data_IF_972027128309
#
_entry.id   IF_972027128309
#
_cell.length_a   1.000
_cell.length_b   1.000
_cell.length_c   1.000
_cell.angle_alpha   90.00
_cell.angle_beta   90.00
_cell.angle_gamma   90.00
#
_symmetry.space_group_name_H-M   'P 1'
#
loop_
_entity.id
_entity.type
_entity.pdbx_description
1 polymer ?
#
# COMPACT_ATOMS: atom_id res chain seq x y z
N UNK A 1 23.42 -9.39 0.69
CA UNK A 1 23.09 -8.72 -0.87
C UNK A 1 22.51 -7.26 -0.15
N UNK A 2 23.03 -6.25 -0.92
CA UNK A 2 22.35 -4.98 -0.51
C UNK A 2 20.61 -5.27 -0.82
N UNK A 3 19.87 -4.03 0.35
CA UNK A 3 18.53 -4.55 0.31
C UNK A 3 18.07 -3.63 -1.09
N UNK A 4 16.98 -4.21 -1.93
CA UNK A 4 16.74 -3.25 -2.96
C UNK A 4 16.15 -1.84 -2.53
N UNK A 5 16.39 -1.00 -3.50
CA UNK A 5 15.85 0.51 -3.01
C UNK A 5 14.46 0.93 -3.13
N UNK A 6 13.81 0.38 -4.13
CA UNK A 6 12.62 0.04 -4.83
C UNK A 6 11.82 -0.84 -4.51
N UNK A 7 10.82 -1.13 -3.81
CA UNK A 7 9.32 -2.65 -3.51
C UNK A 7 9.07 -3.10 -4.80
N UNK A 8 8.93 -4.44 -4.95
CA UNK A 8 8.11 -4.81 -5.98
C UNK A 8 6.89 -4.40 -6.18
N UNK A 9 6.83 -3.57 -7.75
CA UNK A 9 5.45 -3.14 -8.45
C UNK A 9 4.23 -4.11 -7.78
N UNK A 10 3.49 -3.54 -7.34
CA UNK A 10 2.31 -4.69 -7.40
C UNK A 10 1.69 -5.25 -6.35
N UNK A 11 3.02 -5.64 -5.03
CA UNK A 11 3.60 -6.37 -3.70
C UNK A 11 1.80 -5.97 -3.11
N UNK A 12 1.23 -4.76 -3.16
CA UNK A 12 -0.06 -4.76 -2.27
C UNK A 12 -1.18 -5.66 -3.11
N UNK A 13 -1.26 -6.05 -3.89
CA UNK A 13 -2.12 -6.69 -4.25
C UNK A 13 -2.55 -8.43 -3.59
N UNK A 14 -0.86 -8.88 -2.49
CA UNK A 14 -1.13 -9.74 -2.02
C UNK A 14 -1.37 -9.09 -0.84
N UNK A 15 -1.63 -8.39 -0.35
CA UNK A 15 -2.35 -8.10 0.55
C UNK A 15 -3.63 -8.56 1.60
N UNK A 16 -4.13 -9.14 2.37
CA UNK A 16 -5.08 -8.92 2.79
C UNK A 16 -6.60 -7.85 2.68
N UNK A 17 -5.63 -6.53 3.06
CA UNK A 17 -6.30 -5.31 3.12
C UNK A 17 -6.80 -5.12 1.45
N UNK A 18 -6.03 -5.22 0.79
CA UNK A 18 -6.37 -5.01 -1.06
C UNK A 18 -7.34 -5.99 -1.25
N UNK A 19 -7.47 -7.27 -0.76
CA UNK A 19 -8.15 -8.44 -1.13
C UNK A 19 -9.53 -8.26 -0.28
N UNK A 20 -9.71 -7.61 0.38
CA UNK A 20 -10.82 -7.45 1.34
C UNK A 20 -11.71 -6.29 1.08
N UNK A 21 -10.71 -5.37 0.91
CA UNK A 21 -10.68 -4.24 0.54
C UNK A 21 -11.95 -4.19 -0.89
N UNK A 22 -11.12 -4.77 -2.17
CA UNK A 22 -12.12 -4.55 -3.51
C UNK A 22 -13.69 -6.08 -3.32
N UNK A 23 -13.09 -6.90 -2.28
CA UNK A 23 -14.76 -7.74 -2.17
C UNK A 23 -15.59 -6.53 -1.32
N UNK A 24 -15.19 -5.82 -0.70
CA UNK A 24 -16.13 -4.52 0.04
C UNK A 24 -16.47 -3.40 -1.38
N UNK A 25 -15.70 -3.13 -2.40
CA UNK A 25 -16.15 -2.48 -3.54
C UNK A 25 -16.83 -3.34 -4.30
N UNK A 26 -16.63 -4.71 -4.72
CA UNK A 26 -17.37 -5.10 -5.53
C UNK A 26 -19.30 -5.61 -4.76
N UNK A 27 -19.15 -5.49 -3.68
CA UNK A 27 -20.33 -6.12 -2.60
C UNK A 27 -21.09 -4.88 -2.31
N UNK A 28 -20.40 -3.68 -2.47
CA UNK A 28 -21.85 -2.66 -2.15
C UNK A 28 -21.80 -1.88 -3.29
N UNK A 29 -21.49 -2.62 -4.98
CA UNK A 29 -21.96 -2.24 -5.67
C UNK A 29 -23.10 -3.43 -6.17
N UNK A 30 -23.15 -4.44 -5.82
CA UNK A 30 -24.07 -5.50 -5.64
C UNK A 30 -24.82 -4.85 -4.45
N UNK A 31 -24.69 -4.43 -3.71
CA UNK A 31 -25.67 -4.14 -2.93
C UNK A 31 -26.31 -2.90 -3.27
N UNK A 32 -26.18 -1.95 -3.63
CA UNK A 32 -26.76 -0.73 -4.38
C UNK A 32 -27.46 -0.57 -5.71
N UNK A 33 -27.04 -2.10 -6.34
CA UNK A 33 -27.57 -2.03 -7.35
C UNK A 33 -29.05 -3.04 -7.37
N UNK A 34 -28.93 -3.98 -5.96
CA UNK A 34 -30.15 -4.49 -6.17
C UNK A 34 -31.75 -3.91 -5.29
N UNK A 35 -30.77 -2.83 -4.21
CA UNK A 35 -31.19 -2.18 -3.09
C UNK A 35 -31.55 -0.32 -3.28
N UNK A 36 -31.06 0.00 -4.32
CA UNK A 36 -31.47 1.69 -4.64
C UNK A 36 -31.57 1.91 -5.88
N UNK A 37 -33.03 1.40 -6.03
CA UNK A 37 -33.97 1.89 -7.33
C UNK A 37 -34.20 3.31 -7.09
N UNK A 38 -34.61 3.49 -8.37
CA UNK A 38 -35.66 4.88 -8.51
C UNK A 38 -36.30 5.23 -7.05
N UNK A 39 -37.39 4.61 -7.04
CA UNK A 39 -38.04 4.50 -5.91
C UNK A 39 -37.39 5.21 -4.46
N UNK A 40 -36.41 4.37 -4.10
CA UNK A 40 -35.51 4.36 -2.83
C UNK A 40 -34.14 6.08 -3.04
N UNK A 41 -34.11 5.48 -4.10
CA UNK A 41 -32.66 6.87 -4.52
C UNK A 41 -33.30 7.52 -5.84
N UNK A 42 -34.26 8.39 -5.57
CA UNK A 42 -34.77 9.05 -7.16
C UNK A 42 -33.37 10.16 -8.14
N UNK A 43 -32.58 10.35 -7.33
CA UNK A 43 -31.73 10.77 -7.74
C UNK A 43 -30.03 10.57 -7.75
N UNK A 44 -30.22 9.03 -7.60
CA UNK A 44 -28.69 8.66 -7.52
C UNK A 44 -27.70 8.72 -7.02
N UNK A 45 -28.04 9.56 -5.46
CA UNK A 45 -26.82 10.16 -5.11
C UNK A 45 -26.57 9.25 -3.99
N UNK A 46 -27.29 8.46 -3.27
CA UNK A 46 -26.88 7.38 -2.24
C UNK A 46 -25.95 6.19 -3.13
N UNK A 47 -26.30 6.21 -4.57
CA UNK A 47 -25.82 4.97 -5.45
C UNK A 47 -24.15 5.69 -5.87
N UNK A 48 -23.89 6.54 -5.91
CA UNK A 48 -23.08 6.85 -6.42
C UNK A 48 -21.73 7.29 -5.45
N UNK A 49 -22.20 8.08 -4.08
CA UNK A 49 -21.32 8.28 -3.12
C UNK A 49 -21.00 7.05 -2.44
N UNK A 50 -22.12 5.93 -2.37
CA UNK A 50 -21.94 4.91 -1.40
C UNK A 50 -20.05 4.01 -2.65
N UNK A 51 -20.94 3.96 -3.73
CA UNK A 51 -20.08 2.98 -4.65
C UNK A 51 -18.61 4.00 -4.92
N UNK A 52 -18.61 5.24 -5.04
CA UNK A 52 -17.40 6.15 -5.20
C UNK A 52 -16.88 6.15 -3.73
N UNK A 53 -17.17 6.21 -2.55
CA UNK A 53 -16.73 5.65 -1.26
C UNK A 53 -15.73 4.54 -1.34
N UNK A 54 -16.43 3.11 -1.78
CA UNK A 54 -15.82 1.87 -1.87
C UNK A 54 -14.85 1.88 -2.52
N UNK A 55 -14.83 2.47 -3.99
CA UNK A 55 -13.99 2.35 -4.66
C UNK A 55 -12.52 2.97 -4.49
N UNK A 56 -13.09 4.65 -4.04
CA UNK A 56 -11.72 5.68 -3.70
C UNK A 56 -11.04 4.65 -2.14
N UNK A 57 -12.06 4.26 -1.41
CA UNK A 57 -10.64 3.05 -0.36
C UNK A 57 -9.52 2.25 -1.15
N UNK A 58 -10.28 1.42 -2.15
CA UNK A 58 -9.20 0.74 -2.79
C UNK A 58 -8.34 1.40 -3.61
N UNK A 59 -8.55 2.50 -4.16
CA UNK A 59 -7.81 3.20 -5.24
C UNK A 59 -6.75 3.73 -4.53
N UNK A 60 -6.96 4.32 -3.17
CA UNK A 60 -6.21 5.03 -2.55
C UNK A 60 -5.23 3.94 -1.87
N UNK A 61 -5.36 2.77 -1.57
CA UNK A 61 -4.43 2.31 -0.79
C UNK A 61 -3.89 1.53 -1.87
N UNK A 62 -4.31 1.38 -3.02
CA UNK A 62 -2.98 1.19 -4.68
C UNK A 62 -2.72 2.02 -4.69
N UNK A 63 -2.59 3.45 -4.76
CA UNK A 63 -1.61 4.22 -5.14
C UNK A 63 -0.93 4.76 -3.90
N UNK A 64 -1.23 4.71 -2.27
CA UNK A 64 -0.53 4.90 -1.47
C UNK A 64 0.60 3.80 -1.95
N UNK A 65 0.28 2.39 -1.92
CA UNK A 65 1.29 1.43 -1.86
C UNK A 65 2.62 1.79 -3.47
N UNK A 66 1.99 2.24 -4.41
CA UNK A 66 2.62 2.72 -5.23
C UNK A 66 3.76 3.15 -4.77
N UNK A 67 3.15 4.56 -4.13
CA UNK A 67 4.24 5.93 -3.71
C UNK A 67 5.43 5.36 -2.99
N UNK A 68 4.93 4.31 -2.23
CA UNK A 68 6.05 4.08 -1.18
C UNK A 68 7.34 3.83 -2.13
N UNK A 69 7.65 3.56 -3.26
CA UNK A 69 8.51 3.36 -3.65
C UNK A 69 9.40 4.83 -4.12
N UNK A 70 8.65 6.14 -3.87
CA UNK A 70 9.04 7.35 -4.77
C UNK A 70 9.01 8.03 -2.92
N UNK A 71 7.88 8.38 -2.24
CA UNK A 71 7.71 9.04 -1.43
C UNK A 71 6.51 8.41 -0.13
N UNK A 72 7.60 8.28 1.01
CA UNK A 72 6.91 7.58 2.52
C UNK A 72 6.00 8.63 2.85
N UNK A 73 5.97 9.65 3.30
CA UNK A 73 4.83 10.89 3.72
C UNK A 73 3.55 10.67 2.48
N UNK A 74 3.83 11.24 0.87
CA UNK A 74 2.56 10.72 0.00
C UNK A 74 2.14 9.85 0.31
N UNK A 75 2.19 8.43 0.76
CA UNK A 75 2.07 7.04 0.66
C UNK A 75 0.99 6.78 2.10
N UNK A 76 1.55 7.51 2.93
CA UNK A 76 0.63 7.09 3.89
C UNK A 76 -0.15 8.21 4.33
N UNK A 77 -0.30 9.24 3.65
CA UNK A 77 -1.38 9.99 3.47
C UNK A 77 -2.63 9.64 2.37
N UNK A 78 -2.07 9.16 1.71
CA UNK A 78 -2.75 8.44 0.49
C UNK A 78 -3.76 6.94 0.77
N UNK A 79 -3.07 6.07 1.89
CA UNK A 79 -3.68 4.57 2.62
C UNK A 79 -4.38 5.43 4.11
N UNK A 80 -4.23 6.55 4.50
CA UNK A 80 -5.04 7.20 5.16
C UNK A 80 -6.44 7.78 4.68
N UNK A 81 -6.51 8.73 3.37
CA UNK A 81 -7.67 9.03 2.35
C UNK A 81 -8.42 7.85 2.28
N UNK A 82 -7.22 6.54 1.57
CA UNK A 82 -8.36 5.56 1.83
C UNK A 82 -9.23 4.47 3.12
N UNK A 83 -8.72 4.80 4.00
CA UNK A 83 -9.08 4.85 5.27
C UNK A 83 -10.09 5.73 5.29
N UNK A 84 -10.49 6.81 5.31
CA UNK A 84 -10.77 7.63 5.45
C UNK A 84 -12.36 7.54 4.80
N UNK A 85 -12.10 7.30 3.18
CA UNK A 85 -13.64 6.91 2.40
C UNK A 85 -14.00 5.49 2.59
N UNK A 86 -13.55 4.45 3.70
CA UNK A 86 -14.09 3.31 3.87
C UNK A 86 -15.21 3.77 5.13
N UNK A 87 -14.68 4.77 5.70
CA UNK A 87 -15.19 5.49 7.31
C UNK A 87 -16.57 5.84 7.00
N UNK A 88 -16.76 6.91 5.51
CA UNK A 88 -17.72 7.63 5.17
C UNK A 88 -18.42 6.22 4.45
N UNK A 89 -18.21 4.94 3.86
CA UNK A 89 -18.60 4.57 3.37
C UNK A 89 -19.58 3.47 4.86
N UNK A 90 -18.87 3.32 5.83
CA UNK A 90 -19.62 2.82 7.15
C UNK A 90 -20.79 3.57 7.67
N UNK A 91 -20.60 4.61 7.63
CA UNK A 91 -21.46 5.70 7.88
C UNK A 91 -23.46 5.95 6.99
N UNK A 92 -22.32 5.59 5.60
CA UNK A 92 -23.57 5.27 4.75
C UNK A 92 -24.54 4.13 4.88
N UNK A 93 -23.78 3.07 5.70
CA UNK A 93 -24.52 1.83 5.54
C UNK A 93 -25.38 1.92 6.69
N UNK A 94 -25.01 2.74 7.97
CA UNK A 94 -24.92 2.59 9.24
C UNK A 94 -26.09 3.60 9.14
N UNK A 95 -26.17 4.91 8.57
CA UNK A 95 -27.49 5.99 7.99
C UNK A 95 -28.63 5.38 7.09
N UNK A 96 -27.97 3.96 6.54
CA UNK A 96 -29.16 3.02 5.70
C UNK A 96 -30.17 2.23 6.59
N UNK A 97 -29.36 1.36 7.37
CA UNK A 97 -30.05 0.67 8.66
C UNK A 97 -31.02 1.47 9.32
N UNK A 98 -30.39 2.88 10.03
CA UNK A 98 -31.29 3.61 11.17
C UNK A 98 -32.64 4.46 10.31
N UNK A 99 -32.64 4.65 8.96
CA UNK A 99 -33.65 4.88 8.28
C UNK A 99 -34.68 3.82 8.03
N UNK A 100 -34.60 2.87 8.31
CA UNK A 100 -35.46 1.54 8.25
C UNK A 100 -35.74 1.10 9.41
N UNK A 101 -35.06 1.61 10.53
CA UNK A 101 -35.42 1.68 12.11
C UNK A 101 -34.45 0.47 12.27
N UNK A 102 -33.68 0.17 11.73
CA UNK A 102 -32.52 -0.87 11.97
C UNK A 102 -31.25 -0.59 12.84
N UNK A 103 -30.92 -1.67 13.56
CA UNK A 103 -29.04 -1.50 14.07
C UNK A 103 -28.45 -2.51 13.66
N UNK A 104 -27.07 -2.15 13.38
CA UNK A 104 -26.07 -3.08 13.00
C UNK A 104 -26.19 -4.25 14.41
N UNK A 105 -25.46 -5.52 13.38
CA UNK A 105 -25.22 -6.79 14.25
C UNK A 105 -24.54 -6.20 15.42
N UNK A 106 -25.34 -6.96 16.76
CA UNK A 106 -24.08 -6.34 17.77
C UNK A 106 -22.44 -7.23 17.50
N UNK A 107 -21.51 -6.76 18.00
CA UNK A 107 -20.48 -7.33 17.98
C UNK A 107 -20.45 -8.33 18.33
N UNK A 108 -20.82 -9.28 19.06
CA UNK A 108 -20.82 -10.67 19.54
C UNK A 108 -22.03 -11.81 19.24
N UNK A 109 -22.39 -11.03 18.65
CA UNK A 109 -23.61 -11.81 17.63
C UNK A 109 -23.25 -13.17 16.88
N UNK A 110 -23.74 -14.06 16.94
CA UNK A 110 -23.46 -15.30 16.05
C UNK A 110 -22.97 -14.71 14.27
N UNK A 111 -23.96 -13.67 14.28
CA UNK A 111 -23.70 -13.39 12.29
C UNK A 111 -22.44 -12.97 12.07
N UNK A 112 -22.30 -11.66 13.24
CA UNK A 112 -21.18 -11.15 12.89
C UNK A 112 -19.93 -11.76 12.89
N UNK A 113 -19.78 -12.16 14.27
CA UNK A 113 -18.56 -13.27 14.80
C UNK A 113 -18.72 -14.31 13.15
N UNK A 114 -19.19 -14.60 13.10
CA UNK A 114 -19.23 -15.78 11.98
C UNK A 114 -18.62 -15.11 10.66
N UNK A 115 -19.07 -13.72 10.08
CA UNK A 115 -18.44 -12.82 8.77
C UNK A 115 -17.31 -12.54 9.60
N UNK A 116 -16.92 -11.88 10.72
CA UNK A 116 -15.27 -11.64 10.66
C UNK A 116 -14.51 -12.62 10.72
N UNK A 117 -14.46 -13.72 11.72
CA UNK A 117 -14.23 -14.91 11.19
C UNK A 117 -14.11 -15.92 10.01
N UNK A 118 -14.23 -15.32 8.95
CA UNK A 118 -13.72 -15.92 7.66
C UNK A 118 -12.74 -15.08 7.19
N UNK A 119 -11.80 -16.88 7.22
CA UNK A 119 -9.82 -16.36 7.13
C UNK A 119 -9.99 -16.24 5.17
N UNK A 120 -9.04 -14.98 5.02
CA UNK A 120 -8.54 -14.96 3.49
C UNK A 120 -7.33 -16.40 3.38
N UNK A 121 -7.42 -16.38 2.51
CA UNK A 121 -6.07 -17.44 1.99
C UNK A 121 -5.03 -16.82 1.65
N UNK A 122 -3.62 -16.53 2.42
CA UNK A 122 -3.06 -16.13 1.98
C UNK A 122 -2.58 -16.15 0.22
N UNK A 123 -2.20 -14.85 -0.65
CA UNK A 123 -2.03 -14.96 -1.86
C UNK A 123 -0.55 -14.92 -2.26
N UNK A 124 -0.53 -15.64 -3.40
CA UNK A 124 1.11 -15.74 -3.79
C UNK A 124 0.84 -15.75 -5.52
N UNK A 125 1.36 -14.74 -5.47
CA UNK A 125 1.31 -15.05 -7.31
C UNK A 125 2.12 -14.52 -8.04
N UNK A 126 2.99 -15.39 -9.26
CA UNK A 126 4.18 -15.85 -10.05
C UNK A 126 4.00 -15.20 -10.98
N UNK A 127 3.14 -15.68 -12.51
CA UNK A 127 3.49 -15.58 -14.02
C UNK A 127 2.31 -13.86 -14.04
N UNK A 128 1.15 -14.78 -14.01
CA UNK A 128 0.21 -13.36 -14.57
C UNK A 128 -0.55 -12.87 -13.21
N UNK A 129 -0.02 -11.61 -12.66
CA UNK A 129 -0.16 -11.34 -11.40
C UNK A 129 -1.66 -10.48 -11.36
N UNK A 130 -2.29 -9.97 -13.08
CA UNK A 130 -3.57 -9.89 -13.29
C UNK A 130 -4.52 -10.21 -12.98
N UNK A 131 -4.14 -11.86 -13.66
CA UNK A 131 -5.44 -12.55 -13.73
C UNK A 131 -5.54 -13.67 -12.16
N UNK A 132 -4.08 -13.97 -11.75
CA UNK A 132 -4.23 -14.41 -10.34
C UNK A 132 -4.87 -13.65 -9.36
N UNK A 133 -4.35 -12.62 -8.68
CA UNK A 133 -5.42 -11.93 -7.99
C UNK A 133 -6.82 -11.28 -8.47
N UNK A 134 -7.13 -11.38 -9.46
CA UNK A 134 -8.78 -11.54 -10.06
C UNK A 134 -9.31 -12.84 -9.83
N UNK A 135 -8.50 -13.82 -10.00
CA UNK A 135 -9.16 -15.22 -9.50
C UNK A 135 -9.22 -15.55 -8.10
N UNK A 136 -8.01 -14.94 -7.57
CA UNK A 136 -8.11 -15.17 -5.79
C UNK A 136 -9.55 -14.05 -5.31
N UNK A 137 -9.27 -13.10 -5.63
CA UNK A 137 -10.53 -11.85 -5.36
C UNK A 137 -12.00 -12.79 -5.25
N UNK A 138 -11.91 -13.14 -6.52
CA UNK A 138 -13.36 -14.41 -6.47
C UNK A 138 -13.47 -15.37 -5.48
N UNK A 139 -12.48 -16.11 -5.62
CA UNK A 139 -12.71 -17.21 -5.03
C UNK A 139 -12.52 -16.77 -3.44
N UNK A 140 -12.13 -16.03 -2.69
CA UNK A 140 -11.97 -15.24 -1.99
C UNK A 140 -13.52 -14.47 -1.47
N UNK A 141 -14.27 -13.76 -2.50
CA UNK A 141 -15.83 -13.35 -2.07
C UNK A 141 -17.09 -14.56 -2.02
N UNK A 142 -16.61 -15.59 -2.66
CA UNK A 142 -16.94 -16.82 -2.71
C UNK A 142 -17.60 -17.25 -1.35
N UNK A 143 -16.50 -17.03 -0.35
CA UNK A 143 -16.70 -17.51 1.34
C UNK A 143 -17.41 -16.89 2.04
N UNK A 144 -17.95 -15.66 1.28
CA UNK A 144 -18.69 -14.69 1.73
C UNK A 144 -20.24 -14.90 1.01
N UNK A 145 -20.33 -15.22 -0.13
CA UNK A 145 -21.91 -15.38 -0.21
C UNK A 145 -23.23 -15.48 0.35
N UNK A 146 -23.18 -16.79 1.80
CA UNK A 146 -23.97 -17.14 2.23
C UNK A 146 -24.54 -15.51 2.82
N UNK A 147 -24.09 -14.48 3.33
CA UNK A 147 -24.33 -13.47 3.41
C UNK A 147 -24.49 -11.93 2.62
N UNK A 148 -23.43 -11.72 1.79
CA UNK A 148 -23.46 -10.86 0.58
C UNK A 148 -24.54 -11.53 -0.50
N UNK A 149 -24.73 -12.42 -1.03
CA UNK A 149 -26.06 -12.54 -1.98
C UNK A 149 -27.56 -13.18 -1.49
N UNK A 150 -27.55 -12.38 -0.02
CA UNK A 150 -28.82 -13.21 0.78
C UNK A 150 -29.81 -12.09 0.33
N UNK A 151 -31.17 -12.73 -0.09
CA UNK A 151 -32.09 -11.40 -0.01
C UNK A 151 -32.41 -10.53 0.18
N UNK A 152 -32.12 -11.05 1.88
CA UNK A 152 -32.53 -9.72 3.00
C UNK A 152 -31.69 -8.64 2.96
N UNK A 153 -31.71 -7.43 2.05
CA UNK A 153 -31.17 -6.10 2.56
C UNK A 153 -29.87 -5.79 3.87
N UNK A 154 -30.43 -6.68 5.06
CA UNK A 154 -29.89 -6.20 6.24
C UNK A 154 -28.98 -7.01 6.34
N UNK A 155 -29.24 -8.18 6.02
CA UNK A 155 -27.98 -9.26 6.22
C UNK A 155 -26.97 -8.79 5.33
N UNK A 156 -27.22 -8.46 4.29
CA UNK A 156 -26.20 -7.83 3.43
C UNK A 156 -25.44 -6.25 4.09
N UNK A 157 -26.30 -5.58 4.63
CA UNK A 157 -25.42 -4.46 4.87
C UNK A 157 -24.68 -4.50 6.07
N UNK A 158 -25.09 -5.44 7.18
CA UNK A 158 -24.85 -6.02 8.18
C UNK A 158 -23.16 -6.87 7.85
N UNK A 159 -23.04 -7.41 6.86
CA UNK A 159 -21.84 -8.52 6.08
C UNK A 159 -20.73 -7.18 5.67
N UNK A 160 -21.63 -6.50 5.11
CA UNK A 160 -20.58 -5.26 4.69
C UNK A 160 -19.93 -4.20 5.65
N UNK A 161 -21.16 -4.46 6.70
CA UNK A 161 -20.98 -3.48 7.78
C UNK A 161 -19.21 -4.10 8.35
N UNK A 162 -19.58 -5.54 8.71
CA UNK A 162 -18.49 -6.42 9.59
C UNK A 162 -16.85 -6.29 8.76
N UNK A 163 -17.16 -6.20 7.22
CA UNK A 163 -15.90 -6.35 6.53
C UNK A 163 -15.45 -5.16 6.50
N UNK A 164 -15.74 -4.06 6.58
CA UNK A 164 -15.73 -2.99 7.06
C UNK A 164 -14.68 -2.65 7.86
N UNK A 165 -15.95 -2.97 9.18
CA UNK A 165 -14.59 -2.97 10.48
C UNK A 165 -13.58 -3.69 10.60
N UNK A 166 -13.16 -4.72 9.36
CA UNK A 166 -12.23 -5.00 9.55
C UNK A 166 -10.77 -4.99 8.83
N UNK A 167 -11.62 -4.34 7.53
CA UNK A 167 -10.45 -3.84 6.96
C UNK A 167 -9.98 -2.01 7.08
N UNK A 168 -10.62 -1.78 7.93
CA UNK A 168 -10.42 -0.32 8.53
C UNK A 168 -9.13 -1.08 9.90
N UNK A 169 -9.45 -1.90 10.70
CA UNK A 169 -8.22 -2.50 11.03
C UNK A 169 -6.95 -2.89 10.76
N UNK A 170 -7.13 -3.27 9.39
CA UNK A 170 -6.15 -3.53 8.43
C UNK A 170 -5.34 -2.39 8.18
N UNK A 171 -5.99 -1.23 7.44
CA UNK A 171 -5.70 0.11 7.39
C UNK A 171 -4.58 0.92 8.30
N UNK A 172 -5.15 0.97 9.88
CA UNK A 172 -4.65 1.31 10.99
C UNK A 172 -3.62 0.26 11.02
N UNK A 173 -3.49 -0.58 11.22
CA UNK A 173 -2.08 -1.74 10.87
C UNK A 173 -0.90 -1.50 9.67
N UNK A 174 -1.42 -1.52 8.74
CA UNK A 174 -0.45 -1.01 7.38
C UNK A 174 -0.13 0.79 7.90
N UNK A 175 -0.86 1.67 8.67
CA UNK A 175 -0.17 3.25 8.39
C UNK A 175 0.79 2.82 9.94
N UNK A 176 0.22 2.57 10.89
CA UNK A 176 1.26 2.09 11.82
C UNK A 176 2.83 1.42 11.31
N UNK A 177 2.53 0.55 10.72
CA UNK A 177 3.88 0.07 10.39
C UNK A 177 4.71 0.52 9.25
N UNK A 178 3.74 0.94 8.25
CA UNK A 178 5.15 2.25 7.71
C UNK A 178 5.20 3.48 8.15
N UNK A 179 4.26 3.72 9.15
CA UNK A 179 5.33 4.95 9.99
C UNK A 179 6.23 4.38 10.73
N UNK A 180 5.59 3.53 11.28
CA UNK A 180 7.48 3.05 11.95
C UNK A 180 8.39 2.46 11.37
N UNK A 181 8.33 2.13 9.82
CA UNK A 181 9.35 1.83 9.58
C UNK A 181 9.79 3.39 8.95
N UNK A 182 9.32 4.45 8.42
CA UNK A 182 9.40 5.64 8.37
C UNK A 182 10.20 6.21 9.59
N UNK A 183 9.89 6.14 10.23
CA UNK A 183 10.82 6.95 11.49
C UNK A 183 12.03 5.81 11.95
N UNK A 184 11.74 4.88 11.40
CA UNK A 184 13.13 3.98 11.56
C UNK A 184 14.46 4.34 10.42
N UNK A 185 13.78 4.04 9.52
CA UNK A 185 14.80 3.99 8.16
C UNK A 185 14.31 5.01 7.79
N UNK A 186 14.09 6.48 8.35
CA UNK A 186 14.33 7.06 7.24
C UNK A 186 13.19 7.28 5.76
N UNK A 187 12.87 8.22 4.99
CA UNK A 187 12.21 8.22 3.40
C UNK A 187 13.35 8.05 2.23
N UNK A 188 12.76 7.78 1.04
CA UNK A 188 13.63 7.07 -0.05
C UNK A 188 14.85 7.90 -0.62
N UNK A 189 14.69 9.30 -0.01
CA UNK A 189 15.76 10.53 0.35
C UNK A 189 16.59 10.06 0.86
N UNK A 190 16.81 9.63 2.16
CA UNK A 190 17.64 9.59 2.78
C UNK A 190 18.02 8.25 2.30
N UNK A 191 17.10 7.24 2.49
CA UNK A 191 18.02 5.97 2.01
C UNK A 191 19.04 6.05 0.50
N UNK A 192 18.25 6.79 -0.45
CA UNK A 192 19.39 7.26 -1.30
C UNK A 192 20.79 7.96 -1.03
N UNK A 193 20.78 9.20 -0.17
CA UNK A 193 21.82 9.69 -0.17
C UNK A 193 22.81 8.95 0.47
N UNK A 194 22.22 7.84 2.01
CA UNK A 194 23.05 6.74 2.86
C UNK A 194 23.68 5.87 1.53
N UNK A 195 23.09 5.04 0.89
CA UNK A 195 23.17 4.11 -0.71
C UNK A 195 24.57 4.89 -1.53
N UNK A 196 24.22 6.20 -1.47
CA UNK A 196 25.03 6.84 -2.22
C UNK A 196 26.71 6.83 -1.40
N UNK A 197 26.30 7.80 -0.30
CA UNK A 197 27.60 7.76 0.89
C UNK A 197 28.22 6.06 0.76
N UNK A 198 27.74 5.01 0.86
CA UNK A 198 28.11 3.95 1.19
C UNK A 198 28.92 3.86 -0.23
N UNK A 199 27.93 3.63 -1.09
CA UNK A 199 29.17 3.42 -2.45
C UNK A 199 30.28 3.88 -2.39
N UNK A 200 30.40 5.27 -2.03
CA UNK A 200 31.63 5.82 -2.09
C UNK A 200 32.48 5.89 -1.83
N UNK A 201 32.28 5.66 -0.03
CA UNK A 201 32.89 5.16 0.94
C UNK A 201 33.65 3.55 0.18
N UNK A 202 33.02 2.51 -0.14
CA UNK A 202 33.44 1.56 -0.77
C UNK A 202 34.46 1.87 -1.71
N UNK A 203 34.02 2.80 -2.72
CA UNK A 203 35.26 3.15 -3.81
C UNK A 203 36.30 3.62 -3.31
N UNK A 204 36.49 4.29 -2.18
CA UNK A 204 37.28 5.11 -1.83
C UNK A 204 38.28 4.15 -1.06
N UNK A 205 37.46 2.64 -0.12
CA UNK A 205 38.51 1.65 0.51
C UNK A 205 39.43 1.51 -0.57
N UNK A 206 39.13 0.84 -1.58
CA UNK A 206 40.11 0.40 -2.68
C UNK A 206 41.10 1.53 -3.48
N UNK A 207 41.10 2.38 -3.28
CA UNK A 207 41.75 3.85 -3.53
C UNK A 207 43.92 3.43 -3.30
N UNK A 208 44.41 3.91 -4.14
CA UNK A 208 45.56 3.68 -3.33
C UNK A 208 46.22 5.21 -2.75
N UNK A 209 47.25 4.55 -2.26
CA UNK A 209 47.36 5.86 -1.31
C UNK A 209 48.34 6.84 -2.36
N UNK A 210 48.67 8.06 -2.20
CA UNK A 210 49.34 8.62 -2.90
C UNK A 210 50.84 8.51 -2.72
N UNK A 211 51.96 8.55 -3.85
CA UNK A 211 52.70 8.30 -4.52
C UNK A 211 53.52 9.59 -3.49
N UNK A 212 53.20 10.68 -3.31
CA UNK A 212 53.92 11.69 -2.81
C UNK A 212 54.02 12.33 -1.38
N UNK A 213 52.59 12.09 -0.85
CA UNK A 213 52.11 12.56 0.83
C UNK A 213 51.30 11.44 1.00
N UNK A 214 51.29 10.26 1.19
CA UNK A 214 50.84 9.05 1.62
C UNK A 214 49.33 9.33 1.85
N UNK A 215 48.60 10.10 1.72
CA UNK A 215 47.42 10.46 1.68
C UNK A 215 46.39 9.28 0.60
N UNK A 216 45.13 9.58 1.04
CA UNK A 216 44.02 8.18 0.17
C UNK A 216 43.57 9.24 -1.52
N UNK A 217 43.97 8.42 -2.40
CA UNK A 217 43.56 8.99 -3.49
C UNK A 217 41.98 8.71 -3.82
N UNK A 218 41.46 9.97 -5.08
CA UNK A 218 40.08 10.06 -5.26
C UNK A 218 39.88 9.78 -6.82
N UNK A 219 39.14 8.94 -7.47
CA UNK A 219 39.31 8.59 -9.01
C UNK A 219 38.84 9.77 -9.42
N UNK A 220 39.57 10.73 -10.63
CA UNK A 220 38.69 11.54 -11.43
C UNK A 220 38.72 11.37 -12.86
N UNK A 221 38.09 12.15 -13.25
CA UNK A 221 37.66 12.02 -14.40
C UNK A 221 38.19 13.51 -15.10
N UNK A 222 39.50 13.07 -16.26
CA UNK A 222 40.06 14.26 -16.84
C UNK A 222 39.64 13.49 -18.38
N UNK A 223 40.56 14.56 -19.45
CA UNK A 223 40.22 14.76 -21.14
C UNK A 223 40.84 13.94 -21.35
N UNK A 224 41.89 13.34 -20.76
CA UNK A 224 43.08 12.08 -21.28
C UNK A 224 42.31 10.55 -20.46
N UNK A 225 40.99 10.40 -20.10
CA UNK A 225 41.11 9.44 -19.27
C UNK A 225 41.02 9.56 -17.52
N UNK A 226 40.71 8.49 -16.67
CA UNK A 226 39.92 8.26 -15.59
C UNK A 226 41.75 8.14 -14.90
N UNK A 227 41.81 9.12 -13.95
CA UNK A 227 43.20 9.17 -12.94
C UNK A 227 43.21 9.05 -11.63
N UNK A 228 44.04 8.61 -10.59
CA UNK A 228 43.68 8.93 -9.06
C UNK A 228 44.35 10.37 -8.75
N UNK A 229 43.78 11.20 -8.23
CA UNK A 229 43.93 12.49 -7.77
C UNK A 229 43.83 12.44 -6.41
N UNK A 230 45.52 12.94 -6.03
CA UNK A 230 45.32 12.91 -4.11
C UNK A 230 44.20 14.16 -3.62
N UNK A 231 43.91 13.71 -2.34
CA UNK A 231 42.65 14.18 -1.89
C UNK A 231 43.13 14.98 -0.72
N UNK A 232 44.14 15.67 -1.12
CA UNK A 232 45.57 16.69 -0.20
C UNK A 232 45.14 18.00 -1.43
N UNK A 233 45.47 17.56 -2.22
CA UNK A 233 45.31 18.79 -3.57
C UNK A 233 44.49 20.06 -3.17
N UNK A 234 44.82 21.33 -3.23
CA UNK A 234 46.03 21.79 -4.03
C UNK A 234 47.42 21.60 -3.57
N UNK A 235 47.13 21.28 -1.98
CA UNK A 235 49.11 20.84 -1.45
C UNK A 235 49.55 20.12 -1.67
N UNK A 236 48.87 18.77 -2.30
CA UNK A 236 49.61 17.52 -2.88
C UNK A 236 49.30 17.57 -4.38
N UNK A 237 50.13 17.70 -4.93
CA UNK A 237 49.54 17.31 -6.39
C UNK A 237 49.78 15.87 -7.42
N UNK A 238 49.89 14.81 -6.14
CA UNK A 238 50.14 13.63 -6.95
C UNK A 238 49.19 12.88 -7.64
N UNK A 239 49.33 12.26 -8.44
CA UNK A 239 48.20 11.83 -9.35
C UNK A 239 49.10 10.26 -9.91
N UNK A 240 48.32 9.35 -10.03
CA UNK A 240 48.35 8.08 -10.49
C UNK A 240 47.51 7.51 -11.35
N UNK A 241 47.62 6.94 -12.56
CA UNK A 241 46.96 6.21 -13.68
C UNK A 241 46.65 4.60 -13.01
N UNK A 242 44.79 4.74 -13.38
CA UNK A 242 43.97 3.77 -13.71
C UNK A 242 44.83 2.68 -14.59
N UNK A 243 45.03 1.51 -13.44
CA UNK A 243 45.84 0.35 -14.50
C UNK A 243 43.94 -0.49 -14.85
N UNK A 244 43.85 -0.31 -16.46
CA UNK A 244 42.99 -0.96 -17.15
C UNK A 244 43.32 -2.21 -16.87
#
# INVERSE_FOLDING_TARGET
MPQPIFNPSFAYRQSDCYVLGTIIELETLSFCRAFLDFKNDPKGRQYDQMTQAARSGVKNLVEGSERLRTSTADALTLIDVGRASFCELREDFLTWLMDRGEAPWAKDSQEAQAVFGVRLEPANYSTDINRESCLHVIAERRKLAAWCQSEDCRVRANAILVMITRVLRMYDGLLKSHGEEFRQKGGIRERMTAARVEARRAGDSDAPKCPQCGASMRLRHGTHGDFWGCTAYPTCRGTRQVQS
#
